data_IF_546741021750
#
_entry.id   IF_546741021750
#
_cell.length_a   1.000
_cell.length_b   1.000
_cell.length_c   1.000
_cell.angle_alpha   90.00
_cell.angle_beta   90.00
_cell.angle_gamma   90.00
#
_symmetry.space_group_name_H-M   'P 1'
#
loop_
_entity.id
_entity.type
_entity.pdbx_description
1 polymer ?
#
# COMPACT_ATOMS: atom_id res chain seq x y z
N UNK A 1 -14.55 -9.63 23.94
CA UNK A 1 -13.85 -8.58 23.29
C UNK A 1 -14.21 -8.73 21.50
N UNK A 2 -15.06 -7.75 21.08
CA UNK A 2 -15.34 -7.48 19.50
C UNK A 2 -13.85 -7.56 19.47
N UNK A 3 -14.20 -8.12 18.15
CA UNK A 3 -12.57 -8.19 17.12
C UNK A 3 -12.30 -6.88 16.18
N UNK A 4 -11.11 -6.49 16.87
CA UNK A 4 -11.41 -5.00 15.00
C UNK A 4 -9.77 -5.41 14.46
N UNK A 5 -10.60 -5.50 12.99
CA UNK A 5 -9.73 -5.73 12.06
C UNK A 5 -8.57 -4.65 11.76
N UNK A 6 -7.77 -5.23 11.41
CA UNK A 6 -6.24 -4.29 11.17
C UNK A 6 -6.02 -3.78 9.71
N UNK A 7 -6.22 -3.33 8.89
CA UNK A 7 -6.07 -3.35 7.45
C UNK A 7 -5.11 -2.40 6.54
N UNK A 8 -4.04 -2.45 6.24
CA UNK A 8 -3.32 -1.57 5.68
C UNK A 8 -3.43 -1.28 4.26
N UNK A 9 -3.75 0.13 3.94
CA UNK A 9 -3.71 0.79 2.79
C UNK A 9 -2.56 1.10 2.20
N UNK A 10 -2.44 0.62 1.07
CA UNK A 10 -0.85 1.09 0.22
C UNK A 10 -1.26 1.13 -1.26
N UNK A 11 -0.69 2.42 -1.78
CA UNK A 11 -0.50 3.30 -3.15
C UNK A 11 0.10 4.15 -2.75
N UNK A 12 0.20 4.91 -4.48
CA UNK A 12 1.02 6.00 -4.74
C UNK A 12 0.43 7.41 -4.80
N UNK A 13 2.24 8.37 -5.13
CA UNK A 13 2.05 9.88 -4.63
C UNK A 13 0.77 10.21 -5.65
N UNK A 14 -0.47 10.23 -5.15
CA UNK A 14 -1.18 11.13 -6.25
C UNK A 14 -2.69 10.72 -5.83
N UNK A 15 -3.68 12.20 -6.23
CA UNK A 15 -5.32 11.64 -5.60
C UNK A 15 -5.48 10.45 -6.21
N UNK A 16 -5.28 10.09 -8.05
CA UNK A 16 -5.44 9.14 -8.27
C UNK A 16 -5.38 7.87 -7.29
N UNK A 17 -4.21 7.33 -7.01
CA UNK A 17 -4.23 6.50 -6.00
C UNK A 17 -5.08 6.70 -4.47
N UNK A 18 -4.85 7.57 -4.00
CA UNK A 18 -5.55 7.92 -2.60
C UNK A 18 -6.95 8.24 -2.14
N UNK A 19 -7.52 8.80 -3.03
CA UNK A 19 -9.23 8.47 -3.26
C UNK A 19 -9.82 7.41 -2.95
N UNK A 20 -9.36 6.07 -3.76
CA UNK A 20 -9.69 4.79 -3.74
C UNK A 20 -10.10 4.15 -2.38
N UNK A 21 -8.36 4.48 -1.76
CA UNK A 21 -7.77 3.97 0.08
C UNK A 21 -9.24 4.76 0.31
N UNK A 22 -9.54 5.97 0.60
CA UNK A 22 -10.15 6.76 1.55
C UNK A 22 -11.49 6.13 1.06
N UNK A 23 -12.05 5.92 -0.07
CA UNK A 23 -13.51 5.57 -0.04
C UNK A 23 -13.66 4.32 0.70
N UNK A 24 -12.48 2.76 0.06
CA UNK A 24 -12.93 1.77 0.79
C UNK A 24 -12.68 1.86 2.35
N UNK A 25 -11.76 2.74 2.95
CA UNK A 25 -11.92 2.68 4.34
C UNK A 25 -12.98 3.37 5.18
N UNK A 26 -13.34 4.44 4.31
CA UNK A 26 -15.04 4.73 5.11
C UNK A 26 -15.95 3.72 4.47
N UNK A 27 -16.06 2.75 3.57
CA UNK A 27 -16.57 1.77 3.63
C UNK A 27 -16.43 0.53 4.65
N UNK A 28 -15.46 0.31 4.68
CA UNK A 28 -15.27 -0.74 5.72
C UNK A 28 -15.64 -0.23 7.12
N UNK A 29 -15.37 1.20 8.19
CA UNK A 29 -15.91 1.36 8.95
C UNK A 29 -17.42 1.91 8.56
N UNK A 30 -17.94 1.69 7.75
CA UNK A 30 -19.87 1.25 8.09
C UNK A 30 -20.21 0.01 8.00
N UNK A 31 -19.66 -1.14 7.28
CA UNK A 31 -19.83 -2.48 7.58
C UNK A 31 -19.33 -3.08 8.67
N UNK A 32 -18.37 -2.34 9.86
CA UNK A 32 -17.97 -2.70 11.00
C UNK A 32 -18.00 -1.82 12.18
N UNK A 33 -19.10 -1.93 12.75
CA UNK A 33 -19.63 -0.86 13.71
C UNK A 33 -18.75 -1.07 15.11
N UNK A 34 -18.11 -2.00 15.24
CA UNK A 34 -17.24 -1.82 16.67
C UNK A 34 -15.89 -1.46 16.39
N UNK A 35 -15.31 -0.90 14.92
CA UNK A 35 -14.74 -0.31 14.18
C UNK A 35 -13.57 -0.96 13.51
N UNK A 36 -12.28 -0.09 12.83
CA UNK A 36 -11.23 -1.05 12.31
C UNK A 36 -10.10 -0.13 11.98
N UNK A 37 -9.23 -0.93 12.33
CA UNK A 37 -7.39 0.08 12.69
C UNK A 37 -6.65 -0.07 11.42
N UNK A 38 -6.87 1.27 10.91
CA UNK A 38 -6.11 1.53 9.73
C UNK A 38 -5.22 1.85 9.53
N UNK A 39 -4.17 1.39 8.92
CA UNK A 39 -2.48 2.09 8.52
C UNK A 39 -2.00 2.13 7.06
N UNK A 40 -1.90 3.28 6.92
CA UNK A 40 -1.34 3.48 5.60
C UNK A 40 0.20 3.04 5.39
N UNK A 41 0.44 2.58 4.50
CA UNK A 41 2.34 2.26 4.37
C UNK A 41 2.08 2.64 2.92
N UNK A 42 3.06 2.97 2.23
CA UNK A 42 3.42 3.87 1.38
C UNK A 42 4.56 4.73 1.17
N UNK A 43 4.75 5.23 -0.59
CA UNK A 43 5.60 6.20 -0.28
C UNK A 43 5.72 7.56 0.27
N UNK A 44 6.63 8.79 0.46
CA UNK A 44 6.20 9.78 1.48
C UNK A 44 5.65 10.96 0.49
N UNK A 45 4.72 11.27 0.24
CA UNK A 45 3.92 12.84 -0.33
C UNK A 45 3.27 13.23 0.59
N UNK A 46 3.29 15.00 0.14
CA UNK A 46 2.41 15.74 0.96
C UNK A 46 0.77 15.55 0.95
N UNK A 47 0.30 14.88 -0.24
CA UNK A 47 -0.83 14.72 -0.06
C UNK A 47 -1.51 13.32 0.72
N UNK A 48 -0.80 12.46 0.43
CA UNK A 48 -1.01 11.39 0.90
C UNK A 48 -1.28 11.74 2.55
N UNK A 49 -0.22 12.17 2.70
CA UNK A 49 -0.33 12.60 4.57
C UNK A 49 -1.03 13.50 5.11
N UNK A 50 -1.68 14.59 4.16
CA UNK A 50 -2.58 15.33 4.83
C UNK A 50 -4.12 14.72 4.61
N UNK A 51 -4.25 13.90 3.22
CA UNK A 51 -5.37 12.99 3.35
C UNK A 51 -5.42 12.19 4.37
N UNK A 52 -4.37 11.20 4.68
CA UNK A 52 -4.45 10.10 5.55
C UNK A 52 -4.89 10.50 6.94
N UNK A 53 -3.92 12.19 7.49
CA UNK A 53 -4.58 12.72 8.48
C UNK A 53 -5.84 13.60 8.86
N UNK A 54 -6.87 13.72 7.74
CA UNK A 54 -7.69 14.14 7.55
C UNK A 54 -9.02 12.91 7.90
N UNK A 55 -8.66 11.46 7.45
CA UNK A 55 -9.43 10.72 8.39
C UNK A 55 -9.10 9.86 9.11
N UNK A 56 -8.30 10.29 10.06
CA UNK A 56 -7.64 9.80 11.15
C UNK A 56 -6.58 8.60 11.00
N UNK A 57 -6.11 8.60 9.58
CA UNK A 57 -5.55 7.31 9.47
C UNK A 57 -3.91 7.33 9.86
N UNK A 58 -3.36 6.70 10.44
CA UNK A 58 -1.87 6.58 11.04
C UNK A 58 -1.02 6.50 9.35
N UNK A 59 -0.15 7.39 8.80
CA UNK A 59 0.92 7.09 7.85
C UNK A 59 2.37 6.56 8.13
N UNK A 60 2.56 5.51 7.52
CA UNK A 60 4.45 4.82 7.58
C UNK A 60 4.76 5.74 6.49
N UNK A 61 5.84 5.41 6.10
CA UNK A 61 6.35 6.03 4.93
C UNK A 61 7.26 4.33 4.56
N UNK A 62 7.83 4.09 3.05
CA UNK A 62 8.81 3.13 3.13
C UNK A 62 9.30 3.53 1.54
N UNK A 63 10.80 3.49 1.65
CA UNK A 63 11.25 3.49 0.38
C UNK A 63 10.66 3.09 -0.81
N UNK A 64 10.48 3.38 -2.31
CA UNK A 64 9.74 2.80 -3.15
C UNK A 64 10.95 3.29 -4.05
N UNK A 65 10.44 2.53 -5.13
CA UNK A 65 11.53 2.86 -6.45
C UNK A 65 10.60 3.33 -7.78
N UNK A 66 10.87 4.39 -8.37
CA UNK A 66 10.22 4.68 -9.39
C UNK A 66 11.03 3.77 -10.91
N UNK A 67 9.40 2.74 -11.04
CA UNK A 67 9.97 1.94 -12.27
C UNK A 67 9.77 2.92 -13.91
N UNK A 68 10.79 3.77 -13.68
CA UNK A 68 10.84 4.90 -15.16
C UNK A 68 11.18 3.66 -16.75
N UNK A 69 10.63 4.76 -17.79
CA UNK A 69 10.19 3.81 -18.96
C UNK A 69 11.74 3.91 -20.22
N UNK A 70 12.62 4.83 -19.60
CA UNK A 70 13.39 5.65 -19.84
C UNK A 70 15.27 4.73 -19.13
N UNK A 71 15.73 4.64 -19.85
CA UNK A 71 17.55 4.88 -18.81
C UNK A 71 18.17 6.07 -18.43
N UNK A 72 17.82 6.34 -16.90
CA UNK A 72 18.41 7.25 -16.12
C UNK A 72 19.39 6.34 -15.13
N UNK A 73 20.65 7.34 -14.73
CA UNK A 73 21.00 7.00 -13.82
C UNK A 73 20.14 6.99 -12.41
N UNK A 74 19.27 7.81 -12.40
CA UNK A 74 18.45 7.18 -11.02
C UNK A 74 18.04 6.01 -10.99
N UNK A 75 17.80 5.18 -12.36
CA UNK A 75 17.19 3.71 -11.88
C UNK A 75 18.78 2.99 -11.29
N UNK A 76 19.55 3.44 -11.04
CA UNK A 76 20.45 2.60 -10.38
C UNK A 76 20.45 2.88 -9.11
N UNK A 77 19.77 4.14 -8.16
CA UNK A 77 19.65 4.29 -7.15
C UNK A 77 18.29 3.97 -6.56
N UNK A 78 17.50 3.65 -7.50
CA UNK A 78 15.99 3.15 -7.42
C UNK A 78 15.78 1.27 -7.20
N UNK A 79 16.95 0.93 -7.64
CA UNK A 79 17.15 -0.47 -7.55
C UNK A 79 17.84 -1.15 -6.19
N UNK A 80 18.46 0.11 -5.65
CA UNK A 80 18.77 -0.14 -3.89
C UNK A 80 17.22 -0.04 -3.18
N UNK A 81 16.96 1.12 -3.48
CA UNK A 81 15.54 1.33 -2.59
C UNK A 81 14.30 0.58 -2.61
N UNK A 82 14.14 -0.33 -3.70
CA UNK A 82 13.69 -1.53 -3.20
C UNK A 82 13.89 -2.61 -2.48
N UNK A 83 15.23 -3.26 -2.27
CA UNK A 83 15.52 -4.08 -1.29
C UNK A 83 15.38 -3.32 -0.10
N UNK A 84 15.44 -2.31 0.52
CA UNK A 84 15.93 -1.24 1.71
C UNK A 84 13.88 -1.29 2.00
N UNK A 85 13.16 -0.34 0.54
CA UNK A 85 11.86 -0.53 1.35
C UNK A 85 10.81 -1.98 1.19
N UNK A 86 11.80 -3.04 0.63
CA UNK A 86 10.97 -3.96 1.07
C UNK A 86 11.32 -4.73 2.45
N UNK A 87 12.30 -4.65 3.38
CA UNK A 87 12.72 -5.10 4.40
C UNK A 87 12.07 -3.67 5.52
N UNK A 88 11.78 -2.22 5.12
CA UNK A 88 10.88 -1.34 5.81
C UNK A 88 9.89 -1.96 6.01
N UNK A 89 8.82 -2.61 4.63
CA UNK A 89 7.56 -2.89 4.94
C UNK A 89 7.50 -4.37 5.44
N UNK A 90 8.29 -5.35 5.67
CA UNK A 90 8.56 -6.41 6.58
C UNK A 90 8.38 -5.79 7.89
N UNK A 91 9.47 -5.38 8.04
CA UNK A 91 9.56 -4.11 9.76
C UNK A 91 7.90 -4.16 10.05
N UNK A 92 7.13 -2.84 9.40
CA UNK A 92 6.06 -2.62 9.72
C UNK A 92 5.07 -3.24 9.44
N UNK A 93 5.03 -4.21 8.72
CA UNK A 93 4.11 -5.31 8.87
C UNK A 93 4.22 -6.38 10.15
N UNK A 94 4.87 -6.65 10.43
CA UNK A 94 5.19 -7.76 11.58
C UNK A 94 5.25 -6.65 13.00
N UNK A 95 5.22 -5.79 12.90
CA UNK A 95 4.76 -4.36 14.42
C UNK A 95 3.28 -4.59 14.07
N UNK A 96 2.80 -4.35 12.82
CA UNK A 96 1.64 -4.14 12.99
C UNK A 96 0.70 -5.20 13.23
N UNK A 97 1.05 -6.23 12.07
CA UNK A 97 0.53 -7.52 12.32
C UNK A 97 -1.30 -7.38 11.72
N UNK A 98 -1.48 -6.78 10.49
CA UNK A 98 -2.77 -6.69 9.91
C UNK A 98 -3.37 -7.76 9.47
N UNK A 99 -4.44 -7.62 9.48
CA UNK A 99 -5.31 -9.24 8.65
C UNK A 99 -5.70 -9.20 7.22
N UNK A 100 -5.33 -8.23 6.59
CA UNK A 100 -5.13 -7.85 5.12
C UNK A 100 -4.59 -6.60 4.78
N UNK A 101 -4.28 -6.54 3.17
CA UNK A 101 -3.70 -5.16 2.58
C UNK A 101 -4.73 -5.11 1.54
N UNK A 102 -5.26 -3.86 1.75
CA UNK A 102 -5.69 -2.75 0.02
C UNK A 102 -5.00 -2.16 -0.32
N UNK A 103 -4.35 -2.83 -1.59
CA UNK A 103 -3.66 -2.08 -2.14
C UNK A 103 -4.07 -1.25 -3.30
N UNK A 104 -3.70 0.02 -3.91
CA UNK A 104 -4.38 0.72 -5.16
C UNK A 104 -3.06 0.05 -6.52
N UNK A 105 -2.35 -0.43 -5.94
CA UNK A 105 -1.08 -0.44 -6.75
C UNK A 105 -0.15 0.38 -7.19
N UNK A 106 0.42 0.71 -8.12
CA UNK A 106 1.70 1.20 -8.18
C UNK A 106 2.86 0.89 -7.68
N UNK A 107 4.13 1.31 -8.28
CA UNK A 107 5.19 0.96 -8.16
C UNK A 107 5.56 1.28 -6.48
N UNK A 108 4.66 2.33 -5.46
CA UNK A 108 4.73 2.36 -4.36
C UNK A 108 4.34 0.90 -3.12
N UNK A 109 3.37 0.23 -4.19
CA UNK A 109 2.62 -0.98 -3.31
C UNK A 109 3.78 -1.90 -3.68
N UNK A 110 4.25 -2.20 -4.14
CA UNK A 110 5.32 -3.35 -4.54
C UNK A 110 6.04 -3.95 -3.25
N UNK A 111 6.70 -2.99 -2.35
CA UNK A 111 7.33 -3.20 -1.35
C UNK A 111 6.41 -3.84 -0.36
N UNK A 112 5.18 -3.08 -0.28
CA UNK A 112 4.19 -3.52 0.86
C UNK A 112 3.32 -5.00 0.51
N UNK A 113 2.86 -5.03 -1.15
CA UNK A 113 2.50 -6.24 -0.98
C UNK A 113 3.23 -7.63 -1.48
N UNK A 114 4.65 -7.52 -1.66
CA UNK A 114 5.74 -8.88 -1.67
C UNK A 114 6.10 -8.98 -0.18
N UNK A 115 6.19 -8.04 1.02
CA UNK A 115 6.10 -7.98 2.09
C UNK A 115 5.08 -9.04 2.53
N UNK A 116 3.77 -8.73 2.66
CA UNK A 116 2.23 -9.57 2.99
C UNK A 116 2.33 -10.37 1.90
N UNK A 117 3.03 -10.71 0.96
CA UNK A 117 2.61 -12.30 0.11
C UNK A 117 4.01 -12.98 1.65
N UNK A 118 4.93 -12.75 1.77
CA UNK A 118 5.76 -13.69 2.66
C UNK A 118 5.40 -13.94 4.34
N UNK A 119 4.38 -13.04 4.65
CA UNK A 119 3.83 -13.24 5.78
C UNK A 119 2.42 -13.82 5.13
N UNK A 120 2.36 -14.64 4.36
CA UNK A 120 0.42 -15.12 3.65
C UNK A 120 -0.48 -14.17 4.26
N UNK A 121 -0.37 -12.84 4.41
CA UNK A 121 -1.29 -11.98 4.59
C UNK A 121 -2.06 -11.61 3.40
N UNK A 122 -3.56 -11.72 3.43
CA UNK A 122 -4.48 -11.71 2.17
C UNK A 122 -4.08 -10.22 1.52
N UNK A 123 -4.02 -9.55 0.44
CA UNK A 123 -3.97 -8.93 -0.54
C UNK A 123 -5.23 -8.62 -1.48
N UNK A 124 -5.38 -7.76 -0.95
CA UNK A 124 -6.47 -7.14 -2.50
C UNK A 124 -5.77 -5.95 -3.19
N UNK A 125 -5.66 -6.47 -4.56
CA UNK A 125 -5.37 -4.81 -5.65
C UNK A 125 -6.20 -4.31 -6.33
N UNK A 126 -6.58 -3.26 -6.09
CA UNK A 126 -7.53 -2.67 -7.26
C UNK A 126 -6.27 -1.57 -7.99
N UNK A 127 -7.17 -2.08 -9.40
CA UNK A 127 -7.05 -1.10 -10.51
C UNK A 127 -7.47 -0.41 -11.00
N UNK A 128 -7.84 1.11 -10.87
CA UNK A 128 -8.85 1.53 -11.94
C UNK A 128 -8.62 2.25 -13.64
N UNK A 129 -7.79 1.56 -14.04
CA UNK A 129 -7.15 2.01 -15.34
C UNK A 129 -8.03 0.45 -16.04
N UNK A 130 -8.48 1.00 -17.26
CA UNK A 130 -8.74 -0.21 -18.01
C UNK A 130 -7.61 -1.40 -18.80
N UNK A 131 -6.51 -0.96 -18.50
CA UNK A 131 -5.33 -2.06 -18.90
C UNK A 131 -4.36 -1.47 -17.50
N UNK A 132 -4.44 -2.58 -16.57
CA UNK A 132 -3.11 -2.78 -15.90
C UNK A 132 -2.49 -1.97 -16.04
N UNK A 133 -1.49 -1.50 -15.36
CA UNK A 133 0.06 -0.93 -15.08
C UNK A 133 0.73 -2.21 -14.99
N UNK A 134 2.32 -1.78 -15.45
CA UNK A 134 3.33 -2.79 -15.47
C UNK A 134 3.61 -3.42 -13.56
N UNK A 135 3.38 -2.31 -12.80
CA UNK A 135 3.37 -3.03 -11.43
C UNK A 135 2.45 -3.43 -11.49
N UNK A 136 1.22 -3.60 -11.52
CA UNK A 136 -0.07 -4.31 -11.08
C UNK A 136 -0.16 -5.34 -11.80
N UNK A 137 0.69 -5.94 -13.16
CA UNK A 137 0.65 -7.18 -13.59
C UNK A 137 1.75 -7.60 -12.60
N UNK A 138 2.44 -7.47 -12.44
CA UNK A 138 3.80 -8.15 -11.35
C UNK A 138 2.60 -8.75 -10.20
N UNK A 139 2.33 -7.46 -9.40
CA UNK A 139 2.00 -7.74 -8.00
C UNK A 139 0.62 -8.97 -8.14
N UNK A 140 -0.16 -8.56 -9.17
CA UNK A 140 -1.65 -9.50 -9.14
C UNK A 140 -0.88 -11.04 -9.02
N UNK A 141 0.19 -11.47 -9.48
CA UNK A 141 0.92 -12.80 -9.25
C UNK A 141 1.12 -12.99 -7.61
N UNK A 142 0.77 -12.07 -6.63
CA UNK A 142 1.11 -11.96 -5.56
C UNK A 142 -0.16 -11.49 -4.65
N UNK A 143 -1.04 -11.32 -5.01
CA UNK A 143 -2.68 -10.47 -4.81
C UNK A 143 -3.32 -12.29 -4.39
N UNK A 144 -4.36 -11.69 -3.40
CA UNK A 144 -4.98 -13.26 -3.28
C UNK A 144 -6.14 -12.69 -4.21
N UNK A 145 -6.77 -11.69 -4.23
CA UNK A 145 -7.64 -10.84 -5.47
C UNK A 145 -7.22 -9.55 -5.80
#
# INVERSE_FOLDING_TARGET
MAYIPRIVLSGGVSGGHTFPLIAVARALRTQFPEGVDFLFIGSKGRFESESMAAEGIKAQYVLTGKMRRYFSVLNFTDLFKLPLGFLQSLWKLFVYMPDAVFAKGGSASVPVVLAAWVYRIPVVIHDSDAVAGRANRFLSRYATR
#
